data_IF_304039254404
#
_entry.id   IF_304039254404
#
_cell.length_a   1.000
_cell.length_b   1.000
_cell.length_c   1.000
_cell.angle_alpha   90.00
_cell.angle_beta   90.00
_cell.angle_gamma   90.00
#
_symmetry.space_group_name_H-M   'P 1'
#
loop_
_entity.id
_entity.type
_entity.pdbx_description
1 polymer ?
#
# COMPACT_ATOMS: atom_id res chain seq x y z
N UNK A 1 41.07 -4.93 0.25
CA UNK A 1 39.89 -4.62 -0.48
C UNK A 1 39.90 -3.42 -0.57
N UNK A 2 39.35 -3.06 -1.81
CA UNK A 2 39.19 -1.43 -1.73
C UNK A 2 38.21 -0.71 -1.35
N UNK A 3 38.19 0.49 -0.72
CA UNK A 3 37.28 1.46 -0.65
C UNK A 3 35.47 1.16 -1.28
N UNK A 4 35.91 1.13 -2.83
CA UNK A 4 34.84 1.33 -3.54
C UNK A 4 33.85 0.05 -3.13
N UNK A 5 34.87 -1.17 -3.35
CA UNK A 5 34.54 -2.43 -3.24
C UNK A 5 33.32 -2.52 -1.78
N UNK A 6 33.89 -1.75 -0.43
CA UNK A 6 33.31 -2.01 0.48
C UNK A 6 31.47 -0.91 0.72
N UNK A 7 31.87 0.20 0.04
CA UNK A 7 30.39 0.96 -0.24
C UNK A 7 29.82 0.18 -1.21
N UNK A 8 29.93 -0.38 -1.90
CA UNK A 8 29.19 -1.22 -3.04
C UNK A 8 28.32 -2.58 -2.31
N UNK A 9 29.22 -3.45 -1.43
CA UNK A 9 28.81 -4.29 -0.55
C UNK A 9 27.86 -3.98 0.56
N UNK A 10 28.34 -2.92 1.15
CA UNK A 10 27.55 -2.07 2.06
C UNK A 10 25.95 -1.51 1.34
N UNK A 11 26.15 -1.09 0.13
CA UNK A 11 24.80 -0.84 -0.66
C UNK A 11 24.08 -1.96 -0.89
N UNK A 12 24.55 -3.16 -1.56
CA UNK A 12 23.86 -4.62 -1.84
C UNK A 12 23.16 -4.91 -0.53
N UNK A 13 23.85 -5.01 0.52
CA UNK A 13 23.24 -5.34 2.03
C UNK A 13 22.38 -4.83 2.34
N UNK A 14 22.28 -2.89 1.96
CA UNK A 14 20.95 -2.03 2.94
C UNK A 14 19.71 -2.31 1.65
N UNK A 15 20.06 -2.71 0.37
CA UNK A 15 18.95 -3.28 -0.31
C UNK A 15 18.10 -4.28 0.20
N UNK A 16 19.13 -5.19 0.52
CA UNK A 16 18.67 -6.51 0.89
C UNK A 16 18.36 -6.35 1.86
N UNK A 17 18.33 -5.92 3.03
CA UNK A 17 17.51 -5.79 4.36
C UNK A 17 16.25 -5.17 3.88
N UNK A 18 16.16 -4.09 3.23
CA UNK A 18 14.97 -3.60 2.58
C UNK A 18 13.80 -4.88 2.15
N UNK A 19 14.08 -5.25 1.11
CA UNK A 19 13.87 -6.04 0.68
C UNK A 19 13.49 -7.46 1.89
N UNK A 20 14.40 -7.85 2.79
CA UNK A 20 13.80 -8.93 3.76
C UNK A 20 12.41 -8.37 4.58
N UNK A 21 12.75 -7.23 4.71
CA UNK A 21 11.59 -6.34 5.91
C UNK A 21 10.21 -6.18 5.21
N UNK A 22 10.26 -5.92 3.77
CA UNK A 22 9.12 -5.86 2.81
C UNK A 22 9.01 -7.37 2.78
N UNK A 23 9.32 -8.14 2.57
CA UNK A 23 8.92 -9.81 2.81
C UNK A 23 8.27 -10.58 4.43
N UNK A 24 8.93 -9.68 5.27
CA UNK A 24 8.23 -10.28 6.62
C UNK A 24 7.02 -9.36 6.87
N UNK A 25 6.79 -8.24 6.79
CA UNK A 25 5.29 -6.77 6.35
C UNK A 25 4.49 -7.63 5.68
N UNK A 26 5.12 -8.45 4.48
CA UNK A 26 3.92 -8.87 3.39
C UNK A 26 3.25 -9.69 3.95
N UNK A 27 4.37 -11.11 4.76
CA UNK A 27 3.90 -12.25 5.29
C UNK A 27 3.08 -12.30 5.92
N UNK A 28 2.96 -11.31 7.51
CA UNK A 28 2.51 -10.81 8.61
C UNK A 28 0.82 -10.29 7.58
N UNK A 29 0.87 -9.47 6.92
CA UNK A 29 -0.22 -8.55 6.59
C UNK A 29 -1.14 -10.04 5.64
N UNK A 30 -0.36 -10.84 4.49
CA UNK A 30 -1.01 -12.06 4.17
C UNK A 30 -2.16 -12.95 4.53
N UNK A 31 -1.56 -13.12 6.35
CA UNK A 31 -2.70 -13.44 7.43
C UNK A 31 -3.78 -12.62 7.64
N UNK A 32 -3.74 -11.70 7.90
CA UNK A 32 -4.76 -10.40 7.92
C UNK A 32 -5.80 -10.53 6.75
N UNK A 33 -5.09 -10.51 5.78
CA UNK A 33 -6.19 -10.09 4.62
C UNK A 33 -7.16 -11.62 3.98
N UNK A 34 -6.68 -12.90 4.36
CA UNK A 34 -7.22 -13.72 4.44
C UNK A 34 -8.41 -13.91 5.89
N UNK A 35 -8.25 -13.09 6.81
CA UNK A 35 -8.83 -13.40 8.41
C UNK A 35 -10.12 -12.06 7.94
N UNK A 36 -9.70 -10.41 7.66
CA UNK A 36 -10.62 -9.28 7.82
C UNK A 36 -11.98 -9.90 7.13
N UNK A 37 -11.90 -10.45 5.98
CA UNK A 37 -13.31 -11.11 4.68
C UNK A 37 -14.14 -11.38 6.68
N UNK A 38 -13.61 -12.24 6.71
CA UNK A 38 -14.65 -13.04 7.84
C UNK A 38 -14.69 -12.44 8.92
N UNK A 39 -14.06 -11.20 9.57
CA UNK A 39 -14.01 -10.65 10.61
C UNK A 39 -15.24 -9.43 9.88
N UNK A 40 -15.45 -8.93 9.02
CA UNK A 40 -16.16 -8.07 8.69
C UNK A 40 -17.71 -8.49 8.35
N UNK A 41 -17.64 -10.13 7.74
CA UNK A 41 -18.90 -10.48 7.70
C UNK A 41 -19.60 -10.94 9.14
N UNK A 42 -18.35 -11.62 9.86
CA UNK A 42 -18.92 -11.73 11.41
C UNK A 42 -19.60 -10.63 12.59
N UNK A 43 -19.06 -8.72 12.18
CA UNK A 43 -19.27 -7.97 12.59
C UNK A 43 -20.83 -7.39 11.94
N UNK A 44 -20.89 -7.87 11.10
CA UNK A 44 -22.33 -7.22 9.94
C UNK A 44 -23.34 -7.95 10.46
N UNK A 45 -22.96 -9.16 10.40
CA UNK A 45 -24.02 -10.05 11.07
C UNK A 45 -24.21 -10.33 12.24
N UNK A 46 -23.93 -9.91 13.03
CA UNK A 46 -23.79 -9.72 14.64
C UNK A 46 -24.68 -8.22 14.96
N UNK A 47 -24.33 -7.09 13.78
CA UNK A 47 -24.88 -5.96 14.14
C UNK A 47 -26.41 -5.89 13.33
N UNK A 48 -26.80 -7.05 12.47
CA UNK A 48 -27.75 -7.08 11.41
C UNK A 48 -29.01 -8.13 12.66
N UNK A 49 -28.25 -8.88 13.81
CA UNK A 49 -29.31 -9.29 14.54
C UNK A 49 -29.69 -8.61 15.66
N UNK A 50 -28.75 -7.66 16.19
CA UNK A 50 -29.10 -6.54 17.44
C UNK A 50 -30.14 -5.22 16.38
N UNK A 51 -29.87 -5.26 15.46
CA UNK A 51 -30.52 -4.26 15.00
C UNK A 51 -31.13 -4.28 13.15
N UNK A 52 -32.20 -5.29 13.65
CA UNK A 52 -32.99 -5.91 12.30
C UNK A 52 -33.48 -4.82 11.64
N UNK A 53 -34.37 -3.66 12.14
CA UNK A 53 -34.51 -2.60 11.00
C UNK A 53 -33.67 -1.76 10.62
N UNK A 54 -32.41 -2.15 10.81
CA UNK A 54 -31.46 -1.37 9.91
C UNK A 54 -30.44 -1.83 8.57
N UNK A 55 -30.66 -3.51 8.46
CA UNK A 55 -30.93 -4.38 8.14
C UNK A 55 -30.02 -3.90 6.59
N UNK A 56 -30.83 -2.99 5.88
CA UNK A 56 -30.77 -2.58 4.28
C UNK A 56 -29.89 -1.33 4.29
N UNK A 57 -30.06 -0.52 5.41
CA UNK A 57 -29.48 0.41 5.49
C UNK A 57 -27.90 0.21 5.95
N UNK A 58 -27.62 -0.79 6.68
CA UNK A 58 -25.94 -0.92 6.94
C UNK A 58 -25.77 -1.56 5.90
N UNK A 59 -26.18 -2.82 5.12
CA UNK A 59 -25.36 -3.42 3.78
C UNK A 59 -25.02 -1.95 2.51
N UNK A 60 -25.95 -1.45 2.49
CA UNK A 60 -25.71 -0.07 1.67
C UNK A 60 -24.05 0.60 2.15
N UNK A 61 -24.71 0.96 3.55
CA UNK A 61 -23.68 1.69 4.35
C UNK A 61 -22.09 0.52 4.55
N UNK A 62 -22.47 -0.62 4.64
CA UNK A 62 -21.28 -0.80 4.14
C UNK A 62 -20.15 -1.29 2.76
N UNK A 63 -20.82 -0.91 1.82
CA UNK A 63 -20.54 -0.86 0.45
C UNK A 63 -20.17 0.52 0.27
N UNK A 64 -20.92 1.34 0.50
CA UNK A 64 -20.69 3.11 0.37
C UNK A 64 -19.14 3.56 1.23
N UNK A 65 -18.83 3.14 2.31
CA UNK A 65 -18.26 3.25 3.15
C UNK A 65 -16.81 2.85 3.07
N UNK A 66 -16.49 1.36 2.21
CA UNK A 66 -15.88 0.34 1.59
C UNK A 66 -15.22 1.72 0.58
N UNK A 67 -16.07 2.11 -0.73
CA UNK A 67 -15.61 2.98 -1.48
C UNK A 67 -14.88 3.90 -1.02
N UNK A 68 -15.46 5.07 0.22
CA UNK A 68 -14.93 5.67 0.36
C UNK A 68 -13.58 5.83 0.55
N UNK A 69 -13.37 4.90 1.90
CA UNK A 69 -11.91 4.09 2.38
C UNK A 69 -11.28 3.81 1.25
N UNK A 70 -11.58 3.36 0.02
CA UNK A 70 -10.69 2.67 -1.24
C UNK A 70 -10.44 3.94 -1.88
N UNK A 71 -11.16 5.28 -1.87
CA UNK A 71 -10.50 6.46 -2.20
C UNK A 71 -9.59 6.92 -2.01
N UNK A 72 -9.61 7.04 -0.49
CA UNK A 72 -8.52 7.95 0.45
C UNK A 72 -7.15 7.02 0.35
N UNK A 73 -7.50 5.46 0.41
CA UNK A 73 -5.88 4.49 0.03
C UNK A 73 -5.67 5.04 -1.43
N UNK A 74 -6.04 5.07 -2.12
CA UNK A 74 -6.17 5.57 -3.84
C UNK A 74 -4.53 7.02 -3.31
N UNK A 75 -4.86 7.44 -2.64
CA UNK A 75 -4.21 9.28 -2.71
C UNK A 75 -3.11 8.82 -1.73
N UNK A 76 -3.03 7.18 -0.25
CA UNK A 76 -2.14 7.37 0.42
C UNK A 76 -1.11 6.80 -0.58
N UNK A 77 -1.32 5.94 -1.44
CA UNK A 77 -0.38 4.63 -2.21
C UNK A 77 0.44 5.68 -3.21
N UNK A 78 -0.03 6.72 -4.21
CA UNK A 78 0.39 8.01 -4.10
C UNK A 78 1.60 8.42 -3.72
N UNK A 79 1.13 9.16 -2.63
CA UNK A 79 2.18 9.75 -1.26
C UNK A 79 3.18 8.94 -0.58
N UNK A 80 3.05 7.45 -0.62
CA UNK A 80 3.45 6.51 -0.10
C UNK A 80 4.81 6.24 -1.40
N UNK A 81 4.50 6.48 -2.67
CA UNK A 81 5.53 6.05 -4.14
C UNK A 81 6.20 7.59 -3.62
N UNK A 82 5.84 8.25 -3.46
CA UNK A 82 6.45 10.12 -3.48
C UNK A 82 7.09 9.83 -2.55
N UNK A 83 7.30 9.40 -0.84
CA UNK A 83 8.09 9.15 -0.11
C UNK A 83 9.69 8.21 -0.36
N UNK A 84 9.00 6.69 -0.79
CA UNK A 84 9.95 5.73 -1.34
C UNK A 84 10.71 6.54 -2.69
N UNK A 85 10.21 7.31 -3.47
CA UNK A 85 11.55 7.30 -4.38
C UNK A 85 12.13 8.49 -3.40
N UNK A 86 11.48 9.58 -2.47
CA UNK A 86 12.58 10.51 -1.79
C UNK A 86 13.57 9.71 -0.96
N UNK A 87 13.19 8.46 -0.37
CA UNK A 87 14.21 7.34 0.03
C UNK A 87 15.09 7.10 -0.61
N UNK A 88 14.64 6.32 -1.97
CA UNK A 88 15.55 6.21 -3.02
C UNK A 88 16.98 7.07 -3.36
N UNK A 89 16.36 8.22 -3.52
CA UNK A 89 16.70 8.99 -3.85
C UNK A 89 18.39 9.75 -3.36
N UNK A 90 18.01 9.42 -1.47
CA UNK A 90 18.81 9.44 -0.40
C UNK A 90 19.83 8.73 -0.33
N UNK A 91 19.40 7.62 -0.34
CA UNK A 91 20.12 6.35 0.14
C UNK A 91 21.15 6.21 -0.82
N UNK A 92 20.40 5.61 -2.53
CA UNK A 92 21.34 5.11 -3.43
C UNK A 92 21.19 6.20 -4.52
N UNK A 93 21.58 7.30 -4.35
CA UNK A 93 22.12 8.54 -5.12
C UNK A 93 22.77 8.68 -6.86
N UNK A 94 23.80 7.62 -6.48
CA UNK A 94 24.54 7.24 -7.68
C UNK A 94 24.11 5.50 -8.18
N UNK A 95 23.12 5.27 -7.92
CA UNK A 95 22.41 3.84 -8.52
C UNK A 95 20.94 4.00 -8.62
N UNK A 96 20.57 4.96 -8.43
CA UNK A 96 18.98 4.69 -8.64
C UNK A 96 18.05 6.21 -9.75
N UNK A 97 18.82 6.98 -10.46
CA UNK A 97 18.02 8.07 -11.50
C UNK A 97 17.09 7.34 -12.09
N UNK A 98 18.23 5.92 -13.11
CA UNK A 98 16.69 5.64 -14.06
C UNK A 98 15.46 4.73 -13.18
N UNK A 99 16.12 3.88 -11.97
CA UNK A 99 14.50 3.97 -11.05
C UNK A 99 13.38 4.80 -10.59
N UNK A 100 14.27 6.21 -10.63
CA UNK A 100 13.61 7.38 -9.57
C UNK A 100 12.84 7.61 -11.03
N UNK A 101 13.29 7.92 -12.08
CA UNK A 101 12.28 7.98 -13.75
C UNK A 101 11.02 7.10 -13.92
N UNK A 102 11.45 5.84 -13.93
CA UNK A 102 10.49 4.71 -13.52
C UNK A 102 9.25 4.83 -11.96
N UNK A 103 9.81 4.89 -11.20
CA UNK A 103 8.60 5.91 -9.95
C UNK A 103 8.13 6.69 -10.28
N UNK A 104 8.80 7.75 -10.94
CA UNK A 104 7.63 8.75 -11.16
C UNK A 104 6.76 8.44 -12.52
N UNK A 105 7.10 7.71 -13.55
CA UNK A 105 6.53 7.39 -14.69
C UNK A 105 5.04 6.67 -13.96
N UNK A 106 5.32 5.38 -12.83
CA UNK A 106 4.61 4.89 -12.20
C UNK A 106 3.77 5.50 -11.62
N UNK A 107 4.13 6.18 -10.52
CA UNK A 107 3.60 7.52 -9.78
C UNK A 107 1.90 8.43 -10.84
N UNK A 108 2.57 8.66 -11.82
CA UNK A 108 1.74 9.75 -12.44
C UNK A 108 0.31 8.55 -13.18
N UNK A 109 1.38 7.64 -14.00
CA UNK A 109 0.22 6.83 -14.34
C UNK A 109 -0.85 6.43 -13.43
N UNK A 110 -0.17 5.86 -11.99
CA UNK A 110 -1.74 5.65 -11.05
C UNK A 110 -2.59 6.81 -11.03
N UNK A 111 -1.73 7.99 -10.82
CA UNK A 111 -2.80 9.25 -10.36
C UNK A 111 -3.71 9.30 -11.64
N UNK A 112 -3.25 9.22 -12.75
CA UNK A 112 -4.11 9.21 -13.87
C UNK A 112 -5.20 8.35 -13.76
N UNK A 113 -4.76 6.91 -13.38
CA UNK A 113 -5.75 6.22 -13.52
C UNK A 113 -6.75 6.14 -12.40
N UNK A 114 -6.13 6.60 -11.00
CA UNK A 114 -7.29 6.79 -9.74
C UNK A 114 -8.30 7.97 -9.97
N UNK A 115 -7.68 8.76 -11.04
CA UNK A 115 -8.59 10.06 -11.26
C UNK A 115 -9.73 9.42 -12.56
N UNK A 116 -9.40 8.52 -13.44
CA UNK A 116 -10.66 7.85 -14.28
C UNK A 116 -11.32 7.24 -13.42
N UNK A 117 -11.00 6.30 -12.26
CA UNK A 117 -11.89 5.71 -11.46
C UNK A 117 -12.87 6.86 -10.41
N UNK A 118 -12.39 7.72 -9.93
CA UNK A 118 -13.10 8.63 -8.89
C UNK A 118 -14.44 9.42 -9.63
N UNK A 119 -13.76 9.90 -11.20
CA UNK A 119 -14.42 10.78 -11.74
C UNK A 119 -15.81 9.62 -12.39
N UNK A 120 -15.60 8.47 -12.52
CA UNK A 120 -17.11 7.48 -12.89
C UNK A 120 -17.75 7.17 -11.16
N UNK A 121 -17.16 7.62 -10.65
CA UNK A 121 -17.86 7.07 -9.35
C UNK A 121 -18.84 8.53 -8.35
N UNK A 122 -19.94 7.99 -8.58
CA UNK A 122 -20.97 8.99 -7.97
C UNK A 122 -20.71 9.12 -6.46
N UNK A 123 -20.41 10.85 -6.15
CA UNK A 123 -19.98 11.08 -4.68
C UNK A 123 -21.35 11.44 -4.14
N UNK A 124 -22.07 10.20 -3.27
CA UNK A 124 -22.69 10.52 -2.73
C UNK A 124 -22.67 10.42 -1.12
N UNK A 125 -22.20 10.94 -0.30
CA UNK A 125 -22.71 10.72 1.17
C UNK A 125 -23.07 9.62 1.77
N UNK A 126 -22.48 8.64 2.43
CA UNK A 126 -22.83 7.48 3.21
C UNK A 126 -23.75 7.66 3.93
N UNK A 127 -25.19 7.49 4.03
CA UNK A 127 -26.03 7.26 4.95
C UNK A 127 -25.85 6.42 6.58
N UNK A 128 -25.81 7.21 7.28
CA UNK A 128 -25.60 6.15 8.45
C UNK A 128 -26.74 5.54 9.11
N UNK A 129 -26.10 4.25 9.59
CA UNK A 129 -27.84 3.65 10.31
C UNK A 129 -28.12 3.90 11.80
N UNK A 130 -29.18 4.65 12.12
CA UNK A 130 -29.42 5.44 13.32
C UNK A 130 -29.55 5.09 14.44
N UNK A 131 -30.13 3.93 14.54
CA UNK A 131 -30.44 2.83 15.75
C UNK A 131 -28.98 1.66 16.05
N UNK A 132 -27.66 1.96 15.50
CA UNK A 132 -27.00 1.13 16.03
C UNK A 132 -26.00 2.00 17.01
N UNK A 133 -25.69 1.14 17.89
CA UNK A 133 -24.20 2.24 19.36
C UNK A 133 -23.57 2.91 18.32
N UNK A 134 -23.12 4.19 18.29
CA UNK A 134 -21.60 4.43 17.67
C UNK A 134 -20.50 3.70 18.36
N UNK A 135 -20.40 3.15 19.55
CA UNK A 135 -19.13 2.18 19.46
C UNK A 135 -19.04 0.93 18.72
N UNK A 136 -20.18 0.22 18.23
CA UNK A 136 -20.35 -0.49 17.01
C UNK A 136 -20.25 -0.40 16.31
N UNK A 137 -20.47 1.13 15.00
CA UNK A 137 -20.25 1.45 14.24
C UNK A 137 -19.02 1.73 13.88
N UNK A 138 -18.24 2.46 14.90
CA UNK A 138 -16.99 2.68 14.74
C UNK A 138 -16.21 1.42 14.91
N UNK A 139 -16.27 0.02 15.17
CA UNK A 139 -15.67 -0.81 15.52
C UNK A 139 -15.70 -1.32 13.66
N UNK A 140 -16.86 -1.21 13.48
CA UNK A 140 -17.09 -2.24 12.05
C UNK A 140 -16.45 -1.01 11.25
N UNK A 141 -16.32 0.54 11.15
CA UNK A 141 -15.73 1.44 10.26
C UNK A 141 -14.28 0.90 9.97
N UNK A 142 -14.09 0.57 11.63
CA UNK A 142 -12.30 0.34 11.55
C UNK A 142 -12.06 -0.87 11.02
N UNK A 143 -12.87 -2.09 11.06
CA UNK A 143 -12.91 -3.29 9.98
C UNK A 143 -12.69 -3.06 8.93
N UNK A 144 -13.10 -2.16 8.27
CA UNK A 144 -13.61 -1.89 6.86
C UNK A 144 -12.46 -0.88 6.41
N UNK A 145 -11.84 -0.17 7.13
CA UNK A 145 -10.95 0.49 7.36
C UNK A 145 -9.55 -0.26 7.25
N UNK A 146 -9.56 -1.09 8.18
CA UNK A 146 -7.96 -2.29 8.46
C UNK A 146 -7.87 -3.08 6.96
N UNK A 147 -9.15 -3.71 6.33
CA UNK A 147 -9.11 -4.61 5.29
C UNK A 147 -8.78 -3.54 4.31
N UNK A 148 -9.21 -2.34 3.71
CA UNK A 148 -8.86 -2.01 2.63
C UNK A 148 -7.37 -1.23 2.51
N UNK A 149 -6.90 -1.14 3.89
CA UNK A 149 -5.51 -1.18 4.04
C UNK A 149 -4.40 -1.80 3.67
N UNK A 150 -5.12 -2.81 4.43
CA UNK A 150 -4.04 -4.20 4.45
C UNK A 150 -3.70 -4.80 2.58
N UNK A 151 -5.24 -4.50 1.95
CA UNK A 151 -4.95 -4.82 0.66
C UNK A 151 -4.10 -3.49 -0.50
N UNK A 152 -3.94 -2.27 0.07
CA UNK A 152 -3.06 -1.65 -0.40
C UNK A 152 -1.40 -1.44 -0.06
N UNK A 153 -1.82 -1.77 1.31
CA UNK A 153 0.09 -1.88 1.62
C UNK A 153 0.49 -3.38 1.00
N UNK A 154 -0.06 -4.00 1.02
CA UNK A 154 0.82 -5.15 0.04
C UNK A 154 0.93 -5.27 -1.25
N UNK A 155 0.18 -4.36 -1.88
CA UNK A 155 1.06 -3.88 -3.45
C UNK A 155 1.74 -2.80 -3.31
N UNK A 156 1.71 -1.61 -2.53
CA UNK A 156 2.95 -1.00 -2.21
C UNK A 156 4.02 -1.45 -1.82
N UNK A 157 4.06 -3.00 -1.16
CA UNK A 157 5.51 -3.80 -0.43
C UNK A 157 5.83 -4.19 -2.18
N UNK A 158 4.59 -4.82 -2.73
CA UNK A 158 5.70 -5.74 -3.35
C UNK A 158 6.27 -4.35 -5.17
N UNK A 159 5.33 -3.36 -5.15
CA UNK A 159 5.86 -2.28 -6.01
C UNK A 159 7.33 -1.85 -5.35
N UNK A 160 7.67 -1.73 -4.41
CA UNK A 160 8.64 -1.24 -3.58
C UNK A 160 9.85 -2.28 -3.43
N UNK A 161 9.16 -3.64 -3.82
CA UNK A 161 10.56 -4.39 -3.93
C UNK A 161 10.74 -4.27 -5.24
N UNK A 162 10.13 -4.51 -6.00
CA UNK A 162 10.25 -4.46 -7.61
C UNK A 162 11.31 -2.76 -7.86
N UNK A 163 11.11 -2.55 -7.66
CA UNK A 163 12.10 -1.39 -7.45
C UNK A 163 13.29 -1.22 -6.83
N UNK A 164 13.19 -1.42 -5.60
CA UNK A 164 14.29 -2.33 -4.93
C UNK A 164 15.73 -3.49 -5.66
N UNK A 165 14.53 -3.92 -6.06
CA UNK A 165 15.67 -5.10 -7.11
C UNK A 165 16.34 -4.27 -8.40
N UNK A 166 15.30 -3.43 -8.85
CA UNK A 166 15.99 -2.87 -10.05
C UNK A 166 17.39 -1.90 -9.53
N UNK A 167 17.23 -1.50 -8.11
CA UNK A 167 18.73 -0.88 -7.81
C UNK A 167 19.58 -1.60 -6.98
N UNK A 168 19.29 -3.03 -6.62
CA UNK A 168 20.64 -3.85 -6.26
C UNK A 168 21.22 -4.44 -7.87
N UNK A 169 20.54 -4.18 -8.89
CA UNK A 169 20.64 -4.85 -10.25
C UNK A 169 21.94 -3.75 -11.07
N UNK A 170 21.34 -2.22 -10.35
CA UNK A 170 22.50 -1.51 -11.07
C UNK A 170 23.91 -1.10 -9.92
N UNK A 171 23.50 -1.59 -8.65
CA UNK A 171 25.15 -1.79 -7.77
C UNK A 171 25.81 -2.48 -8.59
N UNK A 172 25.07 -4.14 -8.42
CA UNK A 172 25.64 -5.30 -9.00
C UNK A 172 26.62 -4.81 -10.56
N UNK A 173 25.92 -4.36 -11.29
CA UNK A 173 26.66 -3.97 -12.71
C UNK A 173 27.33 -2.82 -12.67
N UNK A 174 27.30 -1.95 -11.80
CA UNK A 174 28.66 -0.73 -11.07
C UNK A 174 29.86 -1.60 -10.97
N UNK A 175 29.68 -2.84 -10.04
CA UNK A 175 30.78 -3.58 -9.77
C UNK A 175 31.89 -4.13 -10.44
N UNK A 176 30.70 -4.37 -11.46
CA UNK A 176 31.58 -5.35 -13.10
C UNK A 176 31.79 -4.94 -14.20
N UNK A 177 32.05 -3.42 -13.84
CA UNK A 177 32.75 -2.56 -14.94
C UNK A 177 33.92 -2.29 -13.82
N UNK A 178 35.21 -2.84 -15.31
CA UNK A 178 36.38 -2.32 -14.87
C UNK A 178 36.40 -1.27 -14.90
N UNK A 179 37.07 -0.65 -13.84
CA UNK A 179 37.35 0.84 -13.85
C UNK A 179 38.29 0.98 -15.38
N UNK A 180 38.29 1.36 -16.24
CA UNK A 180 39.12 1.98 -17.14
C UNK A 180 40.18 2.28 -16.51
N UNK A 181 41.36 2.70 -16.46
CA UNK A 181 42.45 3.15 -16.63
C UNK A 181 42.73 3.88 -17.72
#
# INVERSE_FOLDING_TARGET
MTLQKRLTNDAIRNVERRIDDLNERKKRLSGYIIERPYDLQQEINKLKIVNPREKEILNQYVVCYGKYRTRLQRQWAIRYLGKFRDEMAKDFPNYSANVLEEVNRCGITLEQFFTELESKENHTSCTEPKNIKVKDLRNLQSIIFDQKTDLVDINVYELRKRFLNKIKKNIQNSARKPSEE
#
